data_IF_982007138406
#
_entry.id   IF_982007138406
#
_cell.length_a   1.000
_cell.length_b   1.000
_cell.length_c   1.000
_cell.angle_alpha   90.00
_cell.angle_beta   90.00
_cell.angle_gamma   90.00
#
_symmetry.space_group_name_H-M   'P 1'
#
loop_
_entity.id
_entity.type
_entity.pdbx_description
1 polymer ?
#
# COMPACT_ATOMS: atom_id res chain seq x y z
N UNK A 1 -10.94 -13.08 -5.58
CA UNK A 1 -11.16 -13.87 -6.90
C UNK A 1 -9.71 -14.85 -6.67
N UNK A 2 -10.10 -15.73 -7.16
CA UNK A 2 -9.26 -16.90 -7.37
C UNK A 2 -8.52 -16.71 -9.01
N UNK A 3 -7.06 -17.87 -9.72
CA UNK A 3 -6.77 -17.13 -10.70
C UNK A 3 -7.85 -17.65 -12.37
N UNK A 4 -8.90 -18.28 -11.71
CA UNK A 4 -9.75 -18.33 -12.92
C UNK A 4 -11.05 -17.59 -12.78
N UNK A 5 -11.39 -16.33 -12.04
CA UNK A 5 -11.95 -15.28 -11.84
C UNK A 5 -13.17 -15.57 -10.98
N UNK A 6 -12.86 -17.12 -10.02
CA UNK A 6 -14.26 -17.23 -9.46
C UNK A 6 -13.75 -16.58 -7.99
N UNK A 7 -15.21 -16.49 -7.27
CA UNK A 7 -14.99 -16.31 -5.90
C UNK A 7 -14.73 -14.81 -5.60
N UNK A 8 -15.49 -13.71 -6.61
CA UNK A 8 -15.38 -12.60 -6.00
C UNK A 8 -15.75 -12.13 -4.31
N UNK A 9 -15.28 -11.55 -4.01
CA UNK A 9 -15.28 -11.33 -2.50
C UNK A 9 -15.04 -9.81 -2.31
N UNK A 10 -15.83 -8.85 -1.60
CA UNK A 10 -15.55 -7.78 -0.94
C UNK A 10 -14.74 -7.82 -0.03
N UNK A 11 -13.52 -7.06 -0.18
CA UNK A 11 -12.72 -7.16 1.17
C UNK A 11 -12.82 -5.71 1.69
N UNK A 12 -12.86 -4.88 1.62
CA UNK A 12 -12.94 -3.85 2.32
C UNK A 12 -14.45 -3.23 2.36
N UNK A 13 -14.89 -2.76 3.52
CA UNK A 13 -16.29 -2.56 4.49
C UNK A 13 -15.98 -1.38 4.77
N UNK A 14 -15.30 -0.80 5.10
CA UNK A 14 -14.84 0.70 5.41
C UNK A 14 -14.63 1.43 4.41
N UNK A 15 -14.50 2.79 4.14
CA UNK A 15 -14.45 4.18 3.39
C UNK A 15 -15.28 4.15 1.99
N UNK A 16 -15.22 5.02 1.65
CA UNK A 16 -15.79 5.43 0.57
C UNK A 16 -15.27 5.37 -1.28
N UNK A 17 -14.11 4.71 -0.92
CA UNK A 17 -13.09 4.73 -1.97
C UNK A 17 -11.52 4.25 -1.68
N UNK A 18 -11.63 2.50 -2.13
CA UNK A 18 -10.73 1.65 -2.10
C UNK A 18 -10.08 1.61 -3.13
N UNK A 19 -8.73 1.50 -3.83
CA UNK A 19 -7.80 1.94 -4.65
C UNK A 19 -6.66 0.77 -4.73
N UNK A 20 -5.61 0.97 -6.06
CA UNK A 20 -4.36 0.40 -5.78
C UNK A 20 -4.55 -0.95 -5.15
N UNK A 21 -4.83 -1.93 -5.13
CA UNK A 21 -4.86 -2.80 -3.98
C UNK A 21 -3.25 -3.88 -4.65
N UNK A 22 -2.48 -4.17 -3.57
CA UNK A 22 -1.00 -4.92 -3.81
C UNK A 22 -1.08 -5.85 -3.06
N UNK A 23 -0.81 -7.84 -3.72
CA UNK A 23 -1.04 -8.17 -3.05
C UNK A 23 0.42 -8.52 -2.46
N UNK A 24 0.52 -9.08 -1.32
CA UNK A 24 2.38 -9.52 -1.30
C UNK A 24 2.80 -10.50 -1.33
N UNK A 25 3.97 -10.95 -1.75
CA UNK A 25 4.96 -11.93 -2.57
C UNK A 25 4.21 -13.41 -2.03
N UNK A 26 3.67 -13.42 -0.86
CA UNK A 26 3.51 -14.82 -0.41
C UNK A 26 1.89 -14.50 -0.66
N UNK A 27 0.78 -14.00 -0.65
CA UNK A 27 -0.67 -14.33 -1.22
C UNK A 27 -1.46 -14.17 -0.03
N UNK A 28 -0.33 -13.52 1.11
CA UNK A 28 -1.33 -13.62 2.89
C UNK A 28 -1.73 -12.09 3.06
N UNK A 29 -1.53 -11.65 2.69
CA UNK A 29 -1.85 -9.88 2.88
C UNK A 29 -2.11 -9.40 1.63
N UNK A 30 -2.97 -8.31 1.61
CA UNK A 30 -3.62 -7.46 0.95
C UNK A 30 -2.78 -5.60 1.34
N UNK A 31 -1.81 -5.19 0.74
CA UNK A 31 -2.07 -3.39 0.27
C UNK A 31 -2.73 -2.81 -0.20
N UNK A 32 -3.78 -1.81 -0.01
CA UNK A 32 -4.85 -0.88 -0.44
C UNK A 32 -4.20 0.28 -0.20
N UNK A 33 -5.17 1.32 -0.89
CA UNK A 33 -5.44 2.60 0.00
C UNK A 33 -6.91 2.74 -0.06
N UNK A 34 -7.13 3.48 1.19
CA UNK A 34 -8.24 3.52 2.10
C UNK A 34 -8.35 4.99 2.59
N UNK A 35 -9.60 5.86 1.98
CA UNK A 35 -9.77 7.31 2.16
C UNK A 35 -10.38 7.60 3.77
N UNK A 36 -9.84 8.13 4.89
CA UNK A 36 -10.04 8.57 5.99
C UNK A 36 -11.23 9.51 6.05
N UNK A 37 -11.85 9.58 6.75
CA UNK A 37 -13.50 10.61 7.07
C UNK A 37 -12.22 12.45 7.07
N UNK A 38 -11.08 12.39 7.05
CA UNK A 38 -10.81 13.79 6.85
C UNK A 38 -10.67 14.03 5.61
N UNK A 39 -10.84 12.95 4.54
CA UNK A 39 -10.77 12.62 3.02
C UNK A 39 -9.31 12.53 2.39
N UNK A 40 -8.35 12.38 3.51
CA UNK A 40 -6.48 12.02 3.05
C UNK A 40 -6.88 10.43 2.97
N UNK A 41 -6.12 10.11 1.55
CA UNK A 41 -5.46 8.70 1.29
C UNK A 41 -4.26 7.93 2.10
N UNK A 42 -5.20 6.94 2.75
CA UNK A 42 -3.60 5.93 4.20
C UNK A 42 -3.77 5.00 2.64
N UNK A 43 -2.33 4.28 3.48
CA UNK A 43 -2.51 3.06 3.21
C UNK A 43 -2.78 1.87 4.27
N UNK A 44 -3.25 1.02 3.67
CA UNK A 44 -3.50 -0.07 4.94
C UNK A 44 -3.07 -1.69 4.40
N UNK A 45 -3.57 -3.11 5.14
CA UNK A 45 -3.11 -3.80 4.97
C UNK A 45 -4.22 -4.51 5.97
N UNK A 46 -4.66 -5.52 5.11
CA UNK A 46 -5.40 -6.76 5.62
C UNK A 46 -5.33 -7.74 5.35
N UNK A 47 -5.51 -9.02 6.29
CA UNK A 47 -5.35 -10.46 5.62
C UNK A 47 -6.78 -10.41 5.35
N UNK A 48 -7.08 -11.23 3.81
CA UNK A 48 -8.13 -11.41 2.79
C UNK A 48 -8.73 -12.27 3.86
N UNK A 49 -8.60 -13.21 4.49
CA UNK A 49 -9.72 -14.21 4.69
C UNK A 49 -10.35 -13.89 6.18
N UNK A 50 -9.67 -13.23 7.08
CA UNK A 50 -10.12 -12.77 8.22
C UNK A 50 -10.79 -11.70 8.47
N UNK A 51 -10.52 -10.31 7.19
CA UNK A 51 -10.92 -9.33 6.95
C UNK A 51 -10.41 -8.18 7.84
N UNK A 52 -9.26 -8.40 8.07
CA UNK A 52 -8.49 -7.42 9.71
C UNK A 52 -7.74 -6.45 8.71
N UNK A 53 -8.20 -5.26 8.84
CA UNK A 53 -7.59 -3.87 7.95
C UNK A 53 -6.60 -2.99 9.74
N UNK A 54 -5.29 -3.06 9.27
CA UNK A 54 -4.25 -2.29 9.60
C UNK A 54 -4.00 -1.17 9.17
N UNK A 55 -3.72 -0.08 9.22
CA UNK A 55 -3.80 1.13 9.20
C UNK A 55 -2.35 1.41 9.32
N UNK A 56 -1.56 1.68 8.17
CA UNK A 56 -0.07 1.81 8.37
C UNK A 56 0.82 3.47 8.25
N UNK A 57 -0.30 4.25 7.70
CA UNK A 57 0.30 5.28 7.39
C UNK A 57 -0.67 6.35 7.96
N UNK A 58 -0.20 7.41 8.67
CA UNK A 58 -0.84 8.40 9.38
C UNK A 58 -0.99 10.22 8.87
N UNK A 59 0.00 10.44 7.89
CA UNK A 59 0.10 11.64 7.79
C UNK A 59 -0.38 12.07 6.26
N UNK A 60 -0.56 13.23 5.96
CA UNK A 60 -0.89 13.92 4.46
C UNK A 60 -1.44 12.61 3.68
N UNK A 61 -1.06 12.42 2.38
CA UNK A 61 -1.70 11.44 1.74
C UNK A 61 -0.27 10.25 1.33
N UNK A 62 -1.24 9.52 1.07
CA UNK A 62 -0.15 8.27 1.01
C UNK A 62 -0.99 7.39 0.31
N UNK A 63 -0.08 6.81 -1.28
CA UNK A 63 -0.47 5.98 -2.42
C UNK A 63 -0.03 5.29 -3.31
N UNK A 64 -0.43 4.30 -3.70
CA UNK A 64 0.23 3.47 -4.78
C UNK A 64 1.38 2.46 -3.88
N UNK A 65 0.33 1.93 -2.89
CA UNK A 65 1.36 0.60 -2.54
C UNK A 65 1.99 -0.61 -3.46
N UNK A 66 3.51 -0.52 -3.28
CA UNK A 66 4.22 -1.78 -4.35
C UNK A 66 4.77 -2.44 -2.90
N UNK A 67 4.86 -4.01 -2.88
CA UNK A 67 4.95 -4.62 -2.29
C UNK A 67 7.15 -4.94 -2.87
N UNK A 68 8.37 -5.20 -2.28
CA UNK A 68 9.19 -6.09 -2.63
C UNK A 68 8.68 -7.31 -2.70
N UNK A 69 9.85 -7.97 -3.44
CA UNK A 69 9.81 -9.07 -3.68
C UNK A 69 10.00 -10.44 -2.37
N UNK A 70 10.84 -9.80 -1.58
CA UNK A 70 11.09 -10.59 -0.56
C UNK A 70 9.77 -10.61 0.44
N UNK A 71 8.84 -9.46 0.20
CA UNK A 71 7.56 -9.33 1.01
C UNK A 71 8.17 -8.54 2.56
N UNK A 72 9.81 -8.03 2.86
CA UNK A 72 9.63 -7.18 4.05
C UNK A 72 9.38 -5.40 3.86
N UNK A 73 9.16 -5.40 2.90
CA UNK A 73 9.27 -3.81 2.38
C UNK A 73 8.08 -3.62 1.10
N UNK A 74 7.20 -2.33 2.26
CA UNK A 74 6.38 -1.69 0.67
C UNK A 74 7.00 -0.06 0.65
N UNK A 75 7.06 0.14 -0.64
CA UNK A 75 7.19 1.35 -1.51
C UNK A 75 5.79 1.94 -2.18
N UNK A 76 5.88 3.56 -1.69
CA UNK A 76 4.61 3.90 -1.94
C UNK A 76 5.01 5.54 -1.90
N UNK A 77 3.88 6.43 -2.28
CA UNK A 77 3.53 7.69 -2.73
C UNK A 77 3.14 8.65 -1.64
N UNK A 78 4.05 10.05 -1.07
CA UNK A 78 3.53 10.23 -0.23
C UNK A 78 4.05 11.83 -0.73
N UNK A 79 2.37 12.91 -0.40
CA UNK A 79 2.94 14.33 0.14
C UNK A 79 3.42 14.99 1.30
N UNK A 80 3.96 13.69 2.01
CA UNK A 80 4.35 14.69 3.37
C UNK A 80 4.90 15.55 3.32
N UNK A 81 6.01 16.01 2.39
CA UNK A 81 7.13 16.95 2.57
C UNK A 81 6.64 17.62 1.11
N UNK A 82 5.35 18.13 1.32
CA UNK A 82 4.86 19.35 0.40
C UNK A 82 4.33 18.90 -1.25
N UNK A 83 5.17 18.00 -1.54
CA UNK A 83 5.25 17.45 -3.12
C UNK A 83 4.77 15.71 -2.88
N UNK A 84 4.60 15.08 -3.99
CA UNK A 84 4.49 13.31 -3.86
C UNK A 84 5.88 13.27 -4.44
N UNK A 85 6.31 12.31 -3.56
CA UNK A 85 7.76 11.56 -3.16
C UNK A 85 7.51 9.78 -3.26
N UNK A 86 8.62 9.48 -3.35
CA UNK A 86 8.36 7.73 -3.06
C UNK A 86 9.02 7.97 -1.82
N UNK A 87 8.37 6.99 -0.73
CA UNK A 87 8.76 6.43 0.45
C UNK A 87 9.06 5.11 0.48
N UNK A 88 9.59 4.48 1.59
CA UNK A 88 9.67 3.03 1.71
C UNK A 88 9.48 3.02 3.39
N UNK A 89 8.90 1.59 3.31
CA UNK A 89 8.82 1.18 4.93
C UNK A 89 8.65 -0.44 5.01
N UNK A 90 9.02 -0.65 6.42
CA UNK A 90 8.90 -2.04 7.02
C UNK A 90 6.93 -3.03 6.49
N UNK A 91 6.96 -3.82 6.39
CA UNK A 91 5.28 -4.46 5.92
C UNK A 91 4.30 -4.04 6.83
N UNK A 92 5.10 -3.89 7.93
CA UNK A 92 4.41 -3.46 9.48
C UNK A 92 4.03 -2.17 9.88
N UNK A 93 4.79 -0.77 9.04
CA UNK A 93 4.11 0.38 8.53
C UNK A 93 6.07 0.78 9.36
N UNK A 94 6.27 0.17 9.99
CA UNK A 94 7.61 0.87 10.61
C UNK A 94 8.80 1.30 9.72
N UNK A 95 9.89 1.95 10.37
CA UNK A 95 11.14 2.51 9.10
C UNK A 95 10.52 3.31 8.34
N UNK A 96 9.49 4.05 8.19
CA UNK A 96 9.36 4.96 6.57
C UNK A 96 10.17 5.98 6.54
N UNK A 97 10.77 5.88 4.98
CA UNK A 97 12.20 6.61 4.98
C UNK A 97 12.02 7.00 3.55
N UNK A 98 12.53 8.16 2.82
CA UNK A 98 12.22 8.87 1.44
C UNK A 98 13.33 8.74 1.12
N UNK A 99 13.24 7.97 -0.17
CA UNK A 99 13.84 7.66 -0.87
C UNK A 99 14.11 8.53 -2.66
N UNK A 100 13.13 9.71 -2.93
CA UNK A 100 13.60 10.55 -3.92
C UNK A 100 13.86 11.63 -3.37
N UNK A 101 14.70 12.47 -4.11
CA UNK A 101 15.18 13.86 -3.76
C UNK A 101 14.64 14.97 -4.83
N UNK A 102 13.65 15.61 -4.50
CA UNK A 102 12.93 16.38 -5.21
C UNK A 102 12.46 16.80 -6.56
N UNK A 103 11.91 14.93 -7.04
CA UNK A 103 11.45 14.98 -8.38
C UNK A 103 9.98 14.60 -7.84
N UNK A 104 8.86 15.04 -8.74
CA UNK A 104 7.48 14.30 -8.56
C UNK A 104 8.21 12.71 -9.06
N UNK A 105 7.24 12.03 -8.08
CA UNK A 105 7.78 10.18 -8.84
C UNK A 105 6.56 9.44 -7.81
N UNK A 106 5.52 8.70 -8.63
CA UNK A 106 4.78 7.88 -8.44
C UNK A 106 4.66 6.45 -9.17
N UNK A 107 3.83 5.85 -8.91
CA UNK A 107 3.64 4.26 -9.20
C UNK A 107 4.68 4.16 -9.14
N UNK A 108 5.61 3.19 -8.21
CA UNK A 108 6.30 2.48 -8.13
C UNK A 108 6.46 1.35 -7.92
N UNK A 109 6.86 0.25 -8.72
CA UNK A 109 7.23 -0.61 -8.83
C UNK A 109 8.63 -1.32 -8.78
N UNK A 110 8.64 -2.75 -7.87
CA UNK A 110 9.55 -3.26 -7.18
C UNK A 110 10.16 -4.41 -8.77
N UNK A 111 11.50 -4.25 -8.99
CA UNK A 111 11.45 -5.26 -10.15
C UNK A 111 11.74 -6.76 -9.41
N UNK A 112 11.46 -8.20 -10.55
CA UNK A 112 10.78 -9.06 -9.98
C UNK A 112 11.98 -9.90 -9.36
N UNK A 113 13.33 -9.39 -9.37
CA UNK A 113 14.22 -10.09 -8.69
C UNK A 113 15.00 -9.38 -7.57
N UNK A 114 15.09 -10.27 -6.79
CA UNK A 114 16.09 -10.02 -5.52
C UNK A 114 17.72 -10.56 -6.13
N UNK A 115 18.80 -9.67 -5.89
CA UNK A 115 20.02 -10.09 -6.26
C UNK A 115 20.30 -11.35 -4.67
#
# INVERSE_FOLDING_TARGET
MDIHGGNVRRLTFHGNYNTSPAWSPRGDIIAYVSREKNNSQQIYVTDPYDFSPVRLTFDRNNEEPSWSPDGLHIAFTSNRSGRYELYTMNWDGSRQRKLTNGITSNAPDWSPISK
#
